data_IF_163953215767
#
_entry.id   IF_163953215767
#
_cell.length_a   1.000
_cell.length_b   1.000
_cell.length_c   1.000
_cell.angle_alpha   90.00
_cell.angle_beta   90.00
_cell.angle_gamma   90.00
#
_symmetry.space_group_name_H-M   'P 1'
#
loop_
_entity.id
_entity.type
_entity.pdbx_description
1 polymer ?
#
# COMPACT_ATOMS: atom_id res chain seq x y z
N UNK A 1 22.00 -14.85 -16.84
CA UNK A 1 21.49 -14.71 -15.00
C UNK A 1 22.65 -13.59 -14.48
N UNK A 2 21.79 -11.91 -14.67
CA UNK A 2 22.71 -11.08 -14.01
C UNK A 2 22.16 -10.52 -12.96
N UNK A 3 22.74 -10.98 -11.99
CA UNK A 3 22.61 -10.76 -10.80
C UNK A 3 22.80 -9.03 -10.75
N UNK A 4 21.75 -8.16 -10.41
CA UNK A 4 21.54 -6.87 -10.26
C UNK A 4 22.12 -6.81 -8.86
N UNK A 5 24.02 -6.41 -8.71
CA UNK A 5 24.15 -5.82 -7.05
C UNK A 5 23.36 -4.86 -6.77
N UNK A 6 22.12 -4.77 -6.31
CA UNK A 6 22.37 -3.61 -5.29
C UNK A 6 23.11 -3.29 -4.44
N UNK A 7 24.01 -2.23 -4.77
CA UNK A 7 25.14 -1.90 -3.76
C UNK A 7 24.36 -1.66 -2.79
N UNK A 8 24.78 -1.82 -1.33
CA UNK A 8 24.14 -1.78 -0.65
C UNK A 8 25.26 -0.62 -0.06
N UNK A 9 25.78 0.52 -0.75
CA UNK A 9 26.61 1.90 -0.84
C UNK A 9 26.57 2.32 0.32
N UNK A 10 27.41 2.63 1.05
CA UNK A 10 28.07 2.97 2.17
C UNK A 10 26.54 2.81 3.39
N UNK A 11 26.84 2.06 4.32
CA UNK A 11 26.36 2.34 5.60
C UNK A 11 26.53 3.65 5.96
N UNK A 12 24.84 4.24 6.16
CA UNK A 12 24.92 5.51 6.82
C UNK A 12 24.90 4.57 8.16
N UNK A 13 25.66 5.48 9.45
CA UNK A 13 26.14 5.07 10.86
C UNK A 13 25.07 4.68 11.35
N UNK A 14 23.26 5.43 10.90
CA UNK A 14 22.01 5.28 11.46
C UNK A 14 22.04 4.34 11.86
N UNK A 15 21.56 3.66 13.31
CA UNK A 15 21.00 2.65 13.91
C UNK A 15 19.49 2.21 12.61
N UNK A 16 19.81 0.78 12.13
CA UNK A 16 18.52 0.32 11.24
C UNK A 16 17.44 -0.18 12.10
N UNK A 17 16.37 0.55 11.67
CA UNK A 17 15.15 0.45 12.04
C UNK A 17 14.82 -1.60 11.84
N UNK A 18 14.37 -1.65 10.14
CA UNK A 18 14.51 -3.08 9.96
C UNK A 18 15.23 -3.41 8.87
N UNK A 19 14.94 -4.62 8.32
CA UNK A 19 15.65 -4.94 6.92
C UNK A 19 13.88 -5.45 6.05
N UNK A 20 13.13 -4.40 4.92
CA UNK A 20 12.29 -5.08 4.28
C UNK A 20 13.04 -5.82 3.36
N UNK A 21 11.26 -6.04 2.33
CA UNK A 21 11.59 -6.58 1.46
C UNK A 21 10.17 -5.87 0.19
N UNK A 22 10.45 -5.49 -0.97
CA UNK A 22 9.64 -5.23 -2.15
C UNK A 22 9.34 -6.03 -3.24
N UNK A 23 8.57 -6.01 -4.38
CA UNK A 23 8.62 -7.24 -5.16
C UNK A 23 9.20 -5.78 -6.80
N UNK A 24 9.74 -5.98 -7.34
CA UNK A 24 10.47 -4.96 -8.53
C UNK A 24 9.70 -5.60 -9.80
N UNK A 25 8.62 -6.87 -9.39
CA UNK A 25 8.51 -7.04 -10.85
C UNK A 25 9.08 -8.21 -11.17
N UNK A 26 10.15 -8.32 -11.37
CA UNK A 26 10.99 -9.62 -11.37
C UNK A 26 11.52 -10.72 -10.03
N UNK A 27 11.78 -10.00 -9.18
CA UNK A 27 12.17 -10.63 -8.16
C UNK A 27 12.10 -9.57 -6.82
N UNK A 28 11.92 -10.19 -5.41
CA UNK A 28 12.06 -9.80 -4.20
C UNK A 28 13.07 -9.06 -3.89
N UNK A 29 13.21 -7.62 -3.63
CA UNK A 29 14.41 -6.81 -3.17
C UNK A 29 14.62 -6.25 -1.89
N UNK A 30 15.47 -6.91 -1.20
CA UNK A 30 15.70 -6.26 0.09
C UNK A 30 16.42 -4.93 0.49
N UNK A 31 15.63 -3.91 1.50
CA UNK A 31 15.68 -2.88 1.45
C UNK A 31 16.02 -2.67 3.49
N UNK A 32 17.37 -2.33 3.69
CA UNK A 32 16.94 -2.01 5.02
C UNK A 32 16.42 -0.49 5.03
N UNK A 33 15.88 -0.01 6.51
CA UNK A 33 15.20 1.22 6.72
C UNK A 33 15.73 1.16 8.15
N UNK A 34 16.53 3.19 7.89
CA UNK A 34 17.06 3.37 9.42
C UNK A 34 16.06 4.37 10.39
N UNK A 35 16.14 3.99 11.38
CA UNK A 35 15.05 5.02 12.24
C UNK A 35 14.48 6.31 11.52
N UNK A 36 15.64 7.16 10.83
CA UNK A 36 15.40 8.26 10.42
C UNK A 36 14.10 8.37 9.20
N UNK A 37 14.02 7.04 8.44
CA UNK A 37 13.46 7.08 7.33
C UNK A 37 12.17 6.09 8.25
N UNK A 38 12.13 6.15 9.01
CA UNK A 38 10.55 5.12 9.50
C UNK A 38 9.39 6.41 10.33
N UNK A 39 10.69 7.23 10.94
CA UNK A 39 10.01 8.69 11.74
C UNK A 39 9.60 9.39 10.82
N UNK A 40 10.59 9.72 9.56
CA UNK A 40 10.16 10.78 8.45
C UNK A 40 8.49 10.22 7.70
N UNK A 41 8.62 8.86 7.10
CA UNK A 41 7.42 8.34 7.00
C UNK A 41 6.26 8.04 7.91
N UNK A 42 6.86 8.20 9.35
CA UNK A 42 5.35 8.20 10.03
C UNK A 42 4.54 9.50 10.05
N UNK A 43 5.30 10.77 9.77
CA UNK A 43 5.10 12.09 9.31
C UNK A 43 4.13 12.44 8.05
N UNK A 44 4.65 11.87 7.56
CA UNK A 44 4.12 11.85 5.82
C UNK A 44 3.10 11.02 5.94
N UNK A 45 2.79 9.78 6.47
CA UNK A 45 1.47 9.25 6.77
C UNK A 45 0.77 9.65 7.72
N UNK A 46 0.99 10.30 8.42
CA UNK A 46 0.02 11.56 9.30
C UNK A 46 -0.88 12.16 8.47
N UNK A 47 -0.46 13.08 7.62
CA UNK A 47 -0.33 13.80 6.52
C UNK A 47 -1.46 13.62 5.31
N UNK A 48 -0.76 12.51 5.00
CA UNK A 48 -1.85 11.76 3.98
C UNK A 48 -3.42 11.27 4.25
N UNK A 49 -3.01 10.92 6.44
CA UNK A 49 -4.18 9.84 6.11
C UNK A 49 -4.78 11.27 7.08
N UNK A 50 -4.81 12.83 7.44
CA UNK A 50 -5.71 13.80 7.67
C UNK A 50 -6.11 14.12 6.22
N UNK A 51 -5.63 14.44 5.27
CA UNK A 51 -6.30 14.76 3.79
C UNK A 51 -7.37 13.42 3.65
N UNK A 52 -7.15 12.42 4.27
CA UNK A 52 -8.19 11.34 3.75
C UNK A 52 -9.46 11.62 4.72
N UNK A 53 -9.47 12.67 5.91
CA UNK A 53 -10.56 12.40 6.46
C UNK A 53 -10.05 11.47 7.96
N UNK A 54 -8.90 10.51 8.19
CA UNK A 54 -9.12 9.85 9.31
C UNK A 54 -7.57 10.94 10.07
N UNK A 55 -8.98 11.50 10.78
CA UNK A 55 -8.44 12.56 11.83
C UNK A 55 -8.59 11.71 13.18
N UNK A 56 -8.22 12.55 14.29
CA UNK A 56 -9.09 12.18 15.68
C UNK A 56 -10.19 12.21 16.14
N UNK A 57 -10.25 10.88 16.82
CA UNK A 57 -11.51 9.94 16.89
C UNK A 57 -11.48 9.16 15.57
N UNK A 58 -11.01 8.71 14.48
CA UNK A 58 -11.36 8.35 13.24
C UNK A 58 -10.90 6.90 13.31
N UNK A 59 -11.59 5.48 13.03
CA UNK A 59 -11.34 4.08 13.48
C UNK A 59 -10.84 3.56 12.03
N UNK A 60 -9.65 3.17 12.05
CA UNK A 60 -9.29 2.58 10.77
C UNK A 60 -8.64 1.17 11.00
N UNK A 61 -8.92 0.42 9.66
CA UNK A 61 -8.42 -0.91 9.52
C UNK A 61 -7.03 -0.67 8.45
N UNK A 62 -6.51 -1.84 9.11
CA UNK A 62 -4.90 -2.05 8.51
C UNK A 62 -5.07 -3.15 7.91
N UNK A 63 -5.45 -3.52 6.89
CA UNK A 63 -5.23 -5.03 6.19
C UNK A 63 -3.76 -5.02 5.25
N UNK A 64 -2.92 -5.81 5.57
CA UNK A 64 -1.35 -6.62 5.14
C UNK A 64 -0.93 -7.90 5.98
N UNK A 65 -0.17 -7.99 5.35
CA UNK A 65 1.00 -9.29 5.83
C UNK A 65 2.03 -9.05 6.24
N UNK A 66 2.80 -9.65 7.14
CA UNK A 66 3.79 -9.62 8.19
C UNK A 66 4.99 -9.18 7.42
N UNK A 67 4.85 -9.52 5.97
CA UNK A 67 6.11 -9.08 5.44
C UNK A 67 6.04 -7.78 4.94
N UNK A 68 4.79 -7.03 4.80
CA UNK A 68 4.93 -5.46 4.47
C UNK A 68 5.00 -4.77 5.49
N UNK A 69 5.23 -4.87 6.66
CA UNK A 69 5.19 -4.22 7.98
C UNK A 69 5.58 -3.14 7.47
N UNK A 70 7.19 -2.68 6.85
CA UNK A 70 7.70 -1.72 6.73
C UNK A 70 7.06 -0.88 6.12
N UNK A 71 6.13 -1.35 4.87
CA UNK A 71 5.04 -0.07 4.39
C UNK A 71 3.85 0.09 5.32
N UNK A 72 3.40 -0.56 6.21
CA UNK A 72 2.02 -0.33 7.20
C UNK A 72 2.42 0.31 7.96
N UNK A 73 3.37 0.00 8.74
CA UNK A 73 3.94 0.39 10.07
C UNK A 73 4.11 2.06 10.14
N UNK A 74 4.87 2.44 9.12
CA UNK A 74 4.41 4.40 9.51
C UNK A 74 3.02 5.02 9.24
N UNK A 75 2.27 4.15 8.41
CA UNK A 75 0.90 4.17 8.42
C UNK A 75 -0.28 4.06 9.47
N UNK A 76 0.35 2.78 10.27
CA UNK A 76 -0.55 2.52 11.33
C UNK A 76 -0.14 3.50 12.74
N UNK A 77 1.13 4.14 12.77
CA UNK A 77 1.33 4.80 13.81
C UNK A 77 1.28 5.93 12.89
N UNK A 78 1.28 6.88 11.90
CA UNK A 78 0.28 7.75 11.76
C UNK A 78 -0.70 8.67 12.07
N UNK A 79 -1.92 7.06 11.97
CA UNK A 79 -3.08 7.12 12.73
C UNK A 79 -3.24 7.39 14.12
N UNK A 80 -2.42 6.81 14.99
CA UNK A 80 -2.25 7.14 16.29
C UNK A 80 -1.80 8.67 16.46
N UNK A 81 -0.65 9.28 15.74
CA UNK A 81 -0.09 10.88 15.76
C UNK A 81 -1.32 11.74 15.50
N UNK A 82 -2.05 11.36 14.56
CA UNK A 82 -3.50 11.80 14.24
C UNK A 82 -4.43 12.04 15.20
N UNK A 83 -4.48 11.01 16.38
CA UNK A 83 -5.57 10.68 16.85
C UNK A 83 -6.47 10.22 16.73
N UNK A 84 -6.37 8.83 15.89
CA UNK A 84 -7.23 8.24 15.14
C UNK A 84 -6.39 6.86 16.18
N UNK A 85 -7.93 5.46 16.02
CA UNK A 85 -7.36 4.55 16.41
C UNK A 85 -7.20 3.57 15.45
N UNK A 86 -6.98 2.46 15.43
CA UNK A 86 -6.47 1.09 14.52
C UNK A 86 -6.47 -0.42 14.95
N UNK A 87 -7.14 -1.12 13.97
CA UNK A 87 -7.21 -2.23 13.97
C UNK A 87 -6.47 -3.06 12.86
N UNK A 88 -5.95 -4.03 12.96
CA UNK A 88 -5.30 -5.08 12.47
C UNK A 88 -5.94 -6.15 11.62
N UNK A 89 -5.81 -6.42 10.53
CA UNK A 89 -6.24 -7.77 10.07
C UNK A 89 -5.42 -8.50 8.99
N UNK A 90 -5.18 -9.58 8.41
CA UNK A 90 -4.25 -9.84 7.88
C UNK A 90 -4.55 -10.06 6.53
N UNK A 91 -3.99 -9.58 5.70
CA UNK A 91 -4.86 -9.45 4.31
C UNK A 91 -4.40 -11.01 2.87
N UNK A 92 -4.93 -11.29 3.56
CA UNK A 92 -5.44 -12.62 3.33
C UNK A 92 -7.15 -13.40 3.32
N UNK A 93 -7.00 -14.38 1.85
CA UNK A 93 -8.57 -15.04 2.02
C UNK A 93 -8.98 -15.73 3.22
N UNK A 94 -7.73 -16.62 4.13
CA UNK A 94 -8.18 -17.27 5.69
C UNK A 94 -8.57 -15.94 6.37
N UNK A 95 -8.30 -14.71 6.02
CA UNK A 95 -8.76 -13.47 7.40
C UNK A 95 -10.26 -13.04 6.77
N UNK A 96 -10.76 -13.10 6.12
CA UNK A 96 -11.95 -12.48 5.38
C UNK A 96 -12.92 -12.17 5.93
N UNK A 97 -13.39 -13.27 6.82
CA UNK A 97 -14.32 -13.26 8.08
C UNK A 97 -14.17 -12.10 8.72
N UNK A 98 -12.59 -12.36 9.69
CA UNK A 98 -12.52 -11.54 10.40
C UNK A 98 -12.78 -9.66 9.82
N UNK A 99 -12.31 -9.55 8.98
CA UNK A 99 -12.26 -8.03 8.24
C UNK A 99 -13.50 -7.83 7.81
N UNK A 100 -14.76 -8.52 7.33
CA UNK A 100 -15.99 -8.71 7.28
C UNK A 100 -16.92 -7.93 8.71
N UNK A 101 -16.61 -9.01 10.21
CA UNK A 101 -16.54 -8.90 11.37
C UNK A 101 -15.98 -7.22 11.68
N UNK A 102 -15.20 -7.01 11.80
CA UNK A 102 -14.81 -5.77 11.51
C UNK A 102 -15.48 -4.63 11.59
N UNK A 103 -14.93 -4.35 9.97
CA UNK A 103 -15.81 -3.29 9.53
C UNK A 103 -17.46 -3.02 9.21
N UNK A 104 -18.33 -4.43 10.29
CA UNK A 104 -19.57 -4.50 10.61
C UNK A 104 -19.21 -3.90 12.14
N UNK A 105 -19.09 -4.55 13.17
CA UNK A 105 -18.62 -4.31 14.45
C UNK A 105 -18.11 -3.04 15.38
N UNK A 106 -16.91 -2.00 14.40
CA UNK A 106 -16.24 -1.30 15.01
C UNK A 106 -16.13 0.10 14.32
N UNK A 107 -17.40 0.32 13.35
CA UNK A 107 -17.94 1.37 13.01
C UNK A 107 -16.51 2.37 12.21
N UNK A 108 -16.14 1.52 11.18
CA UNK A 108 -14.53 2.54 10.56
C UNK A 108 -14.92 2.80 9.95
N UNK A 109 -14.40 4.31 10.12
CA UNK A 109 -14.21 5.54 9.42
C UNK A 109 -13.54 4.97 8.01
N UNK A 110 -12.67 4.46 7.74
CA UNK A 110 -11.74 3.91 6.48
C UNK A 110 -10.83 2.33 6.80
N UNK A 111 -10.95 1.95 5.61
CA UNK A 111 -9.93 0.39 6.21
C UNK A 111 -9.04 0.27 4.53
N UNK A 112 -7.61 0.33 4.23
CA UNK A 112 -7.05 -0.22 3.83
C UNK A 112 -6.46 -1.09 3.60
N UNK A 113 -5.56 -1.40 2.50
CA UNK A 113 -4.99 -2.50 1.94
C UNK A 113 -5.63 -3.98 1.37
N UNK A 114 -6.73 -3.10 1.14
CA UNK A 114 -7.96 -4.54 1.11
C UNK A 114 -7.33 -5.26 -0.65
N UNK A 115 -6.97 -6.62 -0.77
CA UNK A 115 -6.57 -7.02 -1.95
C UNK A 115 -7.48 -8.25 -2.63
N UNK A 116 -6.96 -8.80 -3.87
CA UNK A 116 -7.84 -9.68 -3.86
C UNK A 116 -8.38 -11.10 -3.68
N UNK A 117 -7.66 -11.37 -2.49
CA UNK A 117 -7.70 -12.36 -1.81
C UNK A 117 -8.46 -12.22 -0.76
N UNK A 118 -8.86 -11.00 -0.13
CA UNK A 118 -9.84 -10.57 1.14
C UNK A 118 -10.82 -10.77 0.04
N UNK A 119 -11.45 -10.50 -0.99
CA UNK A 119 -12.41 -10.01 -1.90
C UNK A 119 -12.76 -11.86 -2.28
N UNK A 120 -11.89 -12.65 -2.22
CA UNK A 120 -12.00 -13.77 -2.65
C UNK A 120 -12.73 -14.99 -1.86
N UNK A 121 -12.16 -14.21 -0.04
CA UNK A 121 -12.45 -14.69 0.68
C UNK A 121 -14.26 -14.31 1.06
N UNK A 122 -14.74 -13.18 0.70
CA UNK A 122 -15.68 -12.50 0.71
C UNK A 122 -17.00 -13.34 -0.14
N UNK A 123 -16.10 -13.55 -0.81
CA UNK A 123 -16.86 -14.19 -2.72
C UNK A 123 -17.18 -15.66 -1.77
N UNK A 124 -16.50 -16.13 -1.27
CA UNK A 124 -16.73 -17.74 -0.53
C UNK A 124 -17.35 -17.23 0.56
N UNK A 125 -17.62 -16.77 1.27
CA UNK A 125 -18.50 -16.13 2.08
C UNK A 125 -20.59 -16.01 2.03
N UNK A 126 -20.08 -15.62 0.54
CA UNK A 126 -21.42 -15.29 0.26
C UNK A 126 -21.71 -13.71 0.24
N UNK A 127 -20.79 -12.91 0.94
CA UNK A 127 -21.07 -11.59 1.09
C UNK A 127 -21.18 -10.56 0.18
N UNK A 128 -22.10 -9.47 0.22
CA UNK A 128 -21.85 -8.46 -1.00
C UNK A 128 -21.22 -7.68 -0.52
N UNK A 129 -19.98 -7.08 -1.60
CA UNK A 129 -19.36 -5.82 -1.04
C UNK A 129 -19.96 -4.95 -0.63
N UNK A 130 -21.06 -4.51 -1.27
CA UNK A 130 -21.34 -3.20 -0.92
C UNK A 130 -22.22 -3.21 0.50
N UNK A 131 -22.87 -4.32 1.06
CA UNK A 131 -23.11 -4.81 2.27
C UNK A 131 -22.33 -4.97 3.32
N UNK A 132 -20.92 -4.97 3.00
CA UNK A 132 -19.14 -5.16 3.77
C UNK A 132 -19.12 -3.80 3.98
N UNK A 133 -19.42 -3.03 3.19
CA UNK A 133 -18.65 -2.10 3.12
C UNK A 133 -19.45 -0.77 3.78
N UNK A 134 -20.56 -0.91 3.71
CA UNK A 134 -21.31 -0.04 4.36
C UNK A 134 -20.75 0.62 5.65
N UNK A 135 -20.99 2.08 5.04
CA UNK A 135 -20.50 3.22 6.32
C UNK A 135 -19.40 3.54 6.38
N UNK A 136 -18.49 2.68 5.23
CA UNK A 136 -17.32 2.72 5.57
C UNK A 136 -17.22 4.27 4.60
N UNK A 137 -16.34 5.23 4.71
CA UNK A 137 -16.23 6.45 4.09
C UNK A 137 -15.05 6.21 3.30
N UNK A 138 -13.70 5.68 3.22
CA UNK A 138 -12.78 5.55 2.59
C UNK A 138 -12.29 4.04 2.63
N UNK A 139 -12.31 3.68 1.07
CA UNK A 139 -11.68 1.80 1.20
C UNK A 139 -10.49 2.29 0.02
N UNK A 140 -9.39 1.85 0.70
CA UNK A 140 -8.02 1.79 -0.24
C UNK A 140 -7.92 0.46 -0.33
N UNK A 141 -7.88 0.38 -1.98
CA UNK A 141 -7.83 -0.96 -2.65
C UNK A 141 -6.66 -0.90 -3.49
N UNK A 142 -6.03 -2.39 -3.59
CA UNK A 142 -4.98 -2.67 -4.25
C UNK A 142 -5.54 -2.94 -5.62
N UNK A 143 -4.26 -3.17 -6.70
CA UNK A 143 -4.51 -2.72 -7.84
C UNK A 143 -5.41 -4.54 -7.74
N UNK A 144 -6.60 -4.50 -9.00
CA UNK A 144 -6.76 -6.13 -8.86
C UNK A 144 -8.30 -5.87 -7.79
N UNK A 145 -7.98 -5.84 -6.74
CA UNK A 145 -9.33 -5.18 -5.79
C UNK A 145 -10.11 -3.88 -6.05
N UNK A 146 -9.07 -3.01 -6.73
CA UNK A 146 -10.11 -1.79 -7.01
C UNK A 146 -11.18 -1.97 -7.88
N UNK A 147 -10.51 -2.65 -9.10
CA UNK A 147 -11.57 -3.14 -10.10
C UNK A 147 -12.67 -3.82 -9.85
N UNK A 148 -12.52 -4.30 -8.82
CA UNK A 148 -13.63 -5.25 -8.33
C UNK A 148 -14.35 -4.44 -7.32
N UNK A 149 -14.01 -3.43 -6.85
CA UNK A 149 -15.05 -2.97 -6.33
C UNK A 149 -15.72 -1.50 -6.62
N UNK A 150 -15.21 -1.47 -8.05
CA UNK A 150 -15.43 0.04 -8.90
C UNK A 150 -16.49 -1.08 -9.75
N UNK A 151 -16.74 -2.04 -10.27
CA UNK A 151 -17.45 -3.27 -11.12
C UNK A 151 -18.64 -3.23 -9.86
N UNK A 152 -18.77 -3.55 -8.25
CA UNK A 152 -19.70 -3.59 -7.65
C UNK A 152 -20.25 -2.25 -6.98
N UNK A 153 -19.71 -1.24 -7.73
CA UNK A 153 -20.49 0.20 -7.36
C UNK A 153 -20.32 1.07 -6.14
N UNK A 154 -18.68 0.27 -6.24
CA UNK A 154 -18.29 0.83 -4.58
C UNK A 154 -17.59 2.49 -5.55
N UNK A 155 -16.64 3.17 -4.49
CA UNK A 155 -15.63 4.18 -4.97
C UNK A 155 -14.29 4.21 -4.27
N UNK A 156 -13.55 2.96 -4.59
CA UNK A 156 -12.12 3.01 -3.67
C UNK A 156 -11.42 4.00 -4.25
N UNK A 157 -10.18 3.73 -2.91
CA UNK A 157 -9.17 4.81 -3.29
C UNK A 157 -8.26 3.96 -3.53
N UNK A 158 -6.85 4.10 -4.60
CA UNK A 158 -5.93 3.62 -4.65
C UNK A 158 -4.99 3.44 -3.65
N UNK A 159 -4.57 2.37 -3.49
CA UNK A 159 -3.59 1.91 -2.34
C UNK A 159 -3.02 0.90 -2.75
N UNK A 160 -1.27 1.78 -3.28
CA UNK A 160 -0.58 0.83 -4.20
C UNK A 160 0.73 0.73 -3.34
N UNK A 161 1.43 -0.53 -2.77
CA UNK A 161 2.99 -0.65 -2.58
C UNK A 161 3.94 -0.70 -4.00
N UNK A 162 4.55 0.79 -4.12
CA UNK A 162 4.95 1.19 -5.11
C UNK A 162 6.27 1.05 -4.38
N UNK A 163 6.97 -0.02 -5.18
CA UNK A 163 8.52 -0.38 -4.35
C UNK A 163 8.76 -0.06 -3.00
N UNK A 164 8.85 0.94 -2.50
CA UNK A 164 9.52 0.72 -1.15
C UNK A 164 8.62 2.24 -0.76
N UNK A 165 7.80 2.57 -1.16
CA UNK A 165 6.79 3.55 -0.69
C UNK A 165 5.64 2.69 -0.65
N UNK A 166 4.58 3.75 0.00
CA UNK A 166 3.42 3.48 -0.25
C UNK A 166 2.35 4.82 -1.05
N UNK A 167 1.68 4.83 -2.18
CA UNK A 167 1.08 5.32 -2.99
C UNK A 167 -0.72 5.36 -2.57
N UNK A 168 -0.89 6.50 -2.16
CA UNK A 168 -2.20 6.40 -2.17
C UNK A 168 -2.84 7.60 -2.92
N UNK A 169 -4.17 7.45 -3.29
CA UNK A 169 -5.10 8.48 -3.98
C UNK A 169 -6.16 9.00 -3.11
N UNK A 170 -5.98 10.65 -3.00
CA UNK A 170 -6.59 11.50 -2.10
C UNK A 170 -8.18 11.49 -2.12
N UNK A 171 -8.40 11.13 -3.56
CA UNK A 171 -9.85 10.76 -4.30
C UNK A 171 -10.32 9.57 -4.56
N UNK A 172 -11.56 8.70 -4.82
CA UNK A 172 -11.59 7.97 -5.57
C UNK A 172 -11.81 8.49 -6.80
N UNK A 173 -11.01 7.34 -7.42
CA UNK A 173 -10.75 7.47 -8.95
C UNK A 173 -9.84 8.15 -9.33
N UNK A 174 -9.34 9.26 -8.30
CA UNK A 174 -7.76 9.90 -8.32
C UNK A 174 -6.90 9.30 -8.60
N UNK A 175 -5.45 9.83 -9.21
CA UNK A 175 -4.13 9.03 -9.47
C UNK A 175 -3.71 8.84 -7.93
N UNK A 176 -3.17 7.86 -7.66
CA UNK A 176 -1.99 7.36 -6.54
C UNK A 176 -0.87 8.31 -6.26
N UNK A 177 -0.43 8.83 -5.34
CA UNK A 177 0.26 9.37 -5.08
C UNK A 177 1.41 9.53 -3.79
N UNK A 178 2.45 9.18 -4.03
CA UNK A 178 3.76 8.88 -3.15
C UNK A 178 4.07 10.43 -2.31
N UNK A 179 4.47 10.13 -1.23
CA UNK A 179 5.39 11.25 -0.67
C UNK A 179 5.97 12.60 -0.85
N UNK A 180 5.17 13.56 -1.41
CA UNK A 180 6.70 14.43 -2.60
C UNK A 180 7.52 15.07 -1.81
N UNK A 181 8.20 14.89 -0.76
CA UNK A 181 9.08 15.14 -0.26
C UNK A 181 9.99 14.07 -0.16
N UNK A 182 9.61 13.18 0.30
CA UNK A 182 10.86 12.00 0.27
C UNK A 182 11.10 10.68 -1.62
N UNK A 183 9.91 11.21 -2.46
CA UNK A 183 9.59 10.37 -3.37
C UNK A 183 9.59 11.35 -5.06
N UNK A 184 10.43 10.92 -6.08
CA UNK A 184 9.89 11.29 -7.42
C UNK A 184 9.89 9.89 -7.66
N UNK A 185 8.74 10.39 -9.16
CA UNK A 185 8.38 9.05 -10.27
C UNK A 185 9.02 9.07 -11.30
N UNK A 186 9.21 8.67 -11.66
CA UNK A 186 9.58 8.25 -13.40
C UNK A 186 8.81 7.49 -13.87
N UNK A 187 8.89 7.04 -15.25
CA UNK A 187 8.35 5.92 -15.98
C UNK A 187 9.27 5.49 -17.15
N UNK A 188 9.75 4.07 -17.20
CA UNK A 188 10.39 3.55 -18.50
C UNK A 188 8.81 2.48 -19.44
N UNK A 189 8.20 3.04 -20.37
CA UNK A 189 7.62 2.79 -20.71
C UNK A 189 6.18 2.95 -20.05
N UNK A 190 5.79 1.49 -19.62
CA UNK A 190 4.65 1.94 -18.44
C UNK A 190 5.13 1.34 -17.45
N UNK A 191 6.51 0.75 -17.16
CA UNK A 191 6.70 0.40 -15.51
C UNK A 191 7.33 1.68 -14.59
N UNK A 192 6.78 1.96 -13.52
CA UNK A 192 6.92 3.00 -12.33
C UNK A 192 8.38 2.58 -11.96
N UNK A 193 9.31 4.09 -11.90
CA UNK A 193 10.13 3.94 -11.74
C UNK A 193 10.40 5.05 -10.41
N UNK A 194 11.01 4.57 -8.65
CA UNK A 194 11.21 5.56 -8.22
C UNK A 194 12.38 5.95 -7.85
N UNK A 195 12.95 7.10 -7.49
CA UNK A 195 13.89 7.98 -6.73
C UNK A 195 13.86 8.39 -5.57
N UNK A 196 14.46 8.13 -4.72
CA UNK A 196 14.44 9.05 -2.83
C UNK A 196 15.12 10.33 -3.09
N UNK A 197 14.41 10.87 -2.81
CA UNK A 197 14.51 12.75 -2.92
C UNK A 197 15.50 12.66 -1.21
N UNK A 198 15.72 12.19 -0.08
CA UNK A 198 16.11 12.32 1.19
C UNK A 198 17.03 11.12 1.32
N UNK A 199 17.95 11.40 2.25
CA UNK A 199 19.37 10.55 2.56
C UNK A 199 18.47 9.31 3.21
N UNK A 200 19.02 7.76 2.97
CA UNK A 200 18.34 6.73 3.26
C UNK A 200 19.50 5.81 3.60
N UNK A 201 19.68 4.48 3.69
CA UNK A 201 20.09 3.74 4.52
C UNK A 201 20.50 3.02 2.92
N UNK A 202 19.76 3.00 2.13
CA UNK A 202 19.49 2.96 0.77
C UNK A 202 19.01 3.61 -0.47
N UNK A 203 19.82 3.96 -1.19
CA UNK A 203 19.84 5.15 -2.11
C UNK A 203 19.05 4.62 -3.59
N UNK A 204 18.09 4.98 -3.66
CA UNK A 204 17.10 4.52 -5.07
C UNK A 204 17.32 5.50 -5.83
N UNK A 205 17.51 5.08 -6.82
CA UNK A 205 17.64 6.00 -8.11
C UNK A 205 17.09 4.77 -9.70
N UNK A 206 15.77 5.83 -9.62
CA UNK A 206 15.03 5.29 -10.75
C UNK A 206 14.72 3.60 -10.81
N UNK A 207 14.76 3.30 -9.22
CA UNK A 207 14.38 1.86 -8.92
C UNK A 207 13.16 1.30 -9.26
N UNK A 208 12.94 0.01 -9.98
CA UNK A 208 12.06 -0.41 -10.43
C UNK A 208 10.83 -0.66 -8.86
N UNK A 209 9.84 -0.28 -9.26
CA UNK A 209 8.68 -0.34 -7.94
C UNK A 209 7.77 -2.04 -8.52
N UNK A 210 7.90 -2.55 -9.19
CA UNK A 210 6.97 -3.71 -9.59
C UNK A 210 5.65 -3.33 -10.14
N UNK A 211 5.31 -2.26 -9.78
CA UNK A 211 3.91 -1.43 -10.73
C UNK A 211 4.23 -1.01 -11.83
N UNK A 212 2.92 -1.36 -12.63
CA UNK A 212 2.83 -0.38 -14.35
C UNK A 212 1.68 0.43 -14.23
N UNK A 213 1.44 1.45 -14.75
CA UNK A 213 1.05 2.95 -14.85
C UNK A 213 1.42 3.33 -15.87
N UNK A 214 0.31 4.43 -15.46
CA UNK A 214 1.16 6.32 -16.45
C UNK A 214 1.10 6.95 -15.37
N UNK A 215 2.08 7.95 -15.50
CA UNK A 215 2.50 8.59 -14.38
C UNK A 215 1.23 9.94 -15.20
N UNK A 216 0.80 10.83 -13.82
CA UNK A 216 0.37 11.85 -14.00
C UNK A 216 1.19 13.62 -13.59
N UNK A 217 2.13 13.14 -12.88
CA UNK A 217 2.79 14.18 -12.38
C UNK A 217 4.22 13.47 -11.55
N UNK A 218 5.42 13.98 -11.23
CA UNK A 218 6.47 13.69 -10.60
C UNK A 218 6.45 13.00 -9.42
N UNK A 219 5.00 13.12 -8.81
CA UNK A 219 4.36 12.14 -8.11
C UNK A 219 3.80 11.37 -7.85
N UNK A 220 3.00 11.28 -8.77
CA UNK A 220 1.60 10.45 -8.76
C UNK A 220 1.36 9.78 -10.17
N UNK A 221 0.51 8.84 -10.09
CA UNK A 221 0.36 8.06 -11.54
C UNK A 221 -0.57 7.30 -11.38
N UNK A 222 -1.27 6.79 -12.19
CA UNK A 222 -2.57 6.04 -12.77
C UNK A 222 -2.17 4.63 -12.63
N UNK A 223 -2.06 3.55 -12.02
CA UNK A 223 -2.08 2.31 -11.75
C UNK A 223 -2.75 1.19 -12.94
N UNK A 224 -1.80 0.83 -13.66
CA UNK A 224 -2.56 -0.02 -14.79
C UNK A 224 -3.60 -1.35 -13.91
N UNK A 225 -4.45 -1.83 -14.36
CA UNK A 225 -5.44 -2.85 -13.87
C UNK A 225 -4.01 -4.25 -13.91
N UNK A 226 -4.14 -4.93 -13.07
CA UNK A 226 -3.18 -6.20 -12.57
C UNK A 226 -3.88 -6.91 -13.78
N UNK A 227 -3.18 -7.38 -14.48
CA UNK A 227 -3.64 -8.52 -15.58
C UNK A 227 -3.81 -9.85 -14.70
N UNK A 228 -4.82 -10.18 -14.70
CA UNK A 228 -5.14 -11.72 -14.00
C UNK A 228 -4.57 -12.44 -14.73
N UNK A 229 -3.12 -12.93 -14.15
CA UNK A 229 -2.49 -14.16 -14.79
C UNK A 229 -3.66 -15.35 -13.88
N UNK A 230 -4.10 -16.19 -14.90
CA UNK A 230 -5.24 -17.75 -14.43
C UNK A 230 -3.89 -18.26 -13.83
N UNK A 231 -3.96 -18.78 -12.76
CA UNK A 231 -4.13 -19.67 -11.41
C UNK A 231 -3.58 -20.63 -12.34
N UNK A 232 -2.10 -20.97 -13.00
CA UNK A 232 -1.82 -22.18 -13.47
C UNK A 232 -1.89 -23.29 -12.30
N UNK A 233 -3.51 -23.86 -11.87
CA UNK A 233 -3.33 -24.90 -11.21
C UNK A 233 -2.09 -26.14 -11.48
N UNK A 234 -1.13 -25.92 -10.73
CA UNK A 234 -0.24 -27.41 -11.06
C UNK A 234 -0.94 -28.33 -11.25
N UNK A 235 -0.45 -28.91 -12.45
CA UNK A 235 -0.59 -29.86 -12.79
C UNK A 235 1.02 -30.78 -11.91
N UNK A 236 0.58 -31.83 -10.36
CA UNK A 236 1.53 -32.48 -10.08
C UNK A 236 0.33 -33.89 -9.42
#
# INVERSE_FOLDING_TARGET
>A
MSTTNVAVNAVDDRPLWAIAAYDDGEQRVPWPVSNTEIERAMGGACSVLTELGAVAGARVLWCSVLSESAHFWPLMIGTMIGGGVFSLADATEGDALRVAMFLRALELHSVFGINEQILDGFDRLGCAYAEVFTGVSVIGARPGAYERLVAAGLAPHWFVLCGPAVAIASEPGGPARVDPNEWSLDCDRDRILITSLQPRATTFDRAPTGVRGRLVGATSFVPFPTAIVPNRTGDM
#
